data_IF_421094075577
#
_entry.id   IF_421094075577
#
_cell.length_a   1.000
_cell.length_b   1.000
_cell.length_c   1.000
_cell.angle_alpha   90.00
_cell.angle_beta   90.00
_cell.angle_gamma   90.00
#
_symmetry.space_group_name_H-M   'P 1'
#
loop_
_entity.id
_entity.type
_entity.pdbx_description
1 polymer ?
#
# COMPACT_ATOMS: atom_id res chain seq x y z
N UNK A 1 33.08 11.66 18.68
CA UNK A 1 31.85 10.70 18.67
C UNK A 1 31.31 10.54 17.25
N UNK A 2 32.11 9.18 16.99
CA UNK A 2 31.58 8.38 15.36
C UNK A 2 29.66 8.60 15.38
N UNK A 3 29.57 10.16 14.57
CA UNK A 3 28.40 9.73 14.22
C UNK A 3 28.07 8.71 13.40
N UNK A 4 27.45 7.14 13.68
CA UNK A 4 27.78 6.40 12.70
C UNK A 4 26.92 6.59 11.91
N UNK A 5 27.30 6.40 10.51
CA UNK A 5 26.62 6.45 9.23
C UNK A 5 25.67 5.11 9.25
N UNK A 6 24.12 5.73 9.59
CA UNK A 6 23.01 5.03 9.68
C UNK A 6 23.60 3.75 8.38
N UNK A 7 22.88 2.54 8.28
CA UNK A 7 23.54 1.71 6.55
C UNK A 7 22.57 2.38 6.01
N UNK A 8 23.37 2.24 4.53
CA UNK A 8 22.94 3.08 3.05
C UNK A 8 21.30 2.03 2.97
N UNK A 9 20.51 2.57 2.88
CA UNK A 9 19.27 1.78 2.03
C UNK A 9 19.82 1.32 0.56
N UNK A 10 19.30 -0.01 0.83
CA UNK A 10 19.87 -0.36 -0.87
C UNK A 10 18.73 -1.49 -1.11
N UNK A 11 18.87 -1.24 -2.77
CA UNK A 11 17.93 -2.09 -3.32
C UNK A 11 18.05 -3.69 -2.86
N UNK A 12 17.00 -4.48 -2.18
CA UNK A 12 17.21 -5.83 -1.99
C UNK A 12 16.56 -6.86 -3.46
N UNK A 13 16.23 -6.33 -4.20
CA UNK A 13 15.47 -7.18 -4.94
C UNK A 13 15.98 -7.66 -5.75
N UNK A 14 15.89 -9.14 -6.18
CA UNK A 14 16.12 -10.26 -6.39
C UNK A 14 15.44 -10.81 -7.60
N UNK A 15 16.30 -10.79 -9.29
CA UNK A 15 15.02 -11.41 -9.75
C UNK A 15 15.02 -13.28 -9.91
N UNK A 16 15.64 -13.54 -9.26
CA UNK A 16 15.73 -15.49 -8.70
C UNK A 16 14.70 -15.56 -7.85
N UNK A 17 14.69 -14.54 -6.40
CA UNK A 17 14.23 -14.52 -5.59
C UNK A 17 11.81 -14.50 -5.70
N UNK A 18 12.31 -13.06 -6.29
CA UNK A 18 10.93 -12.96 -7.69
C UNK A 18 10.37 -14.42 -7.98
N UNK A 19 11.02 -14.94 -9.09
CA UNK A 19 11.12 -15.85 -9.92
C UNK A 19 10.26 -17.27 -8.80
N UNK A 20 10.99 -17.13 -7.68
CA UNK A 20 10.84 -18.94 -6.93
C UNK A 20 9.41 -18.13 -6.39
N UNK A 21 9.16 -16.98 -5.86
CA UNK A 21 7.77 -16.32 -5.27
C UNK A 21 6.91 -16.60 -6.09
N UNK A 22 7.21 -16.53 -7.55
CA UNK A 22 6.09 -16.64 -8.53
C UNK A 22 5.68 -18.10 -8.93
N UNK A 23 6.38 -18.85 -8.63
CA UNK A 23 7.10 -20.48 -8.92
C UNK A 23 6.02 -21.08 -7.92
N UNK A 24 5.98 -20.38 -6.09
CA UNK A 24 5.82 -20.87 -5.46
C UNK A 24 3.84 -20.25 -5.34
N UNK A 25 3.57 -19.30 -5.63
CA UNK A 25 2.31 -18.85 -5.51
C UNK A 25 1.42 -18.29 -6.53
N UNK A 26 1.89 -18.19 -7.76
CA UNK A 26 0.95 -17.96 -8.78
C UNK A 26 -0.19 -18.63 -9.05
N UNK A 27 0.18 -20.15 -9.02
CA UNK A 27 -1.28 -21.01 -9.80
C UNK A 27 -2.20 -20.79 -8.54
N UNK A 28 -2.25 -20.27 -7.31
CA UNK A 28 -3.10 -20.32 -6.36
C UNK A 28 -3.60 -18.80 -6.21
N UNK A 29 -2.83 -17.85 -6.57
CA UNK A 29 -3.56 -16.23 -6.17
C UNK A 29 -2.84 -15.53 -7.15
N UNK A 30 -2.53 -16.25 -8.34
CA UNK A 30 -1.91 -15.71 -9.21
C UNK A 30 -0.76 -14.57 -9.47
N UNK A 31 -0.02 -14.51 -10.94
CA UNK A 31 1.62 -13.68 -10.56
C UNK A 31 1.56 -12.29 -10.13
N UNK A 32 0.81 -11.16 -10.29
CA UNK A 32 0.61 -10.10 -9.64
C UNK A 32 0.58 -10.19 -7.89
N UNK A 33 -0.05 -11.11 -7.26
CA UNK A 33 0.13 -11.05 -5.80
C UNK A 33 0.98 -12.04 -5.37
N UNK A 34 1.73 -13.14 -5.63
CA UNK A 34 2.73 -13.52 -5.50
C UNK A 34 3.95 -12.42 -5.69
N UNK A 35 4.48 -11.41 -6.74
CA UNK A 35 4.96 -10.29 -7.00
C UNK A 35 4.85 -9.30 -5.63
N UNK A 36 3.50 -9.13 -5.13
CA UNK A 36 3.60 -8.35 -4.36
C UNK A 36 3.61 -8.51 -3.50
N UNK A 37 3.43 -10.23 -2.95
CA UNK A 37 4.03 -10.56 -1.48
C UNK A 37 5.51 -10.59 -1.51
N UNK A 38 5.85 -11.07 -2.27
CA UNK A 38 7.50 -10.84 -2.43
C UNK A 38 8.21 -9.11 -2.27
N UNK A 39 8.07 -7.92 -2.98
CA UNK A 39 8.21 -6.85 -2.63
C UNK A 39 7.78 -6.36 -1.69
N UNK A 40 6.70 -6.70 -1.18
CA UNK A 40 5.83 -6.25 0.35
C UNK A 40 7.19 -6.57 1.63
N UNK A 41 7.22 -7.68 1.06
CA UNK A 41 8.64 -8.62 2.39
C UNK A 41 9.34 -7.71 2.53
N UNK A 42 10.36 -7.28 0.87
CA UNK A 42 11.77 -6.52 1.00
C UNK A 42 11.09 -5.21 2.09
N UNK A 43 10.21 -4.68 1.61
CA UNK A 43 9.90 -3.32 2.40
C UNK A 43 9.89 -3.45 3.61
N UNK A 44 9.14 -4.51 4.14
CA UNK A 44 8.57 -5.19 5.75
C UNK A 44 10.48 -5.38 6.20
N UNK A 45 11.16 -5.71 5.67
CA UNK A 45 12.45 -5.92 5.96
C UNK A 45 13.16 -5.12 6.23
N UNK A 46 13.17 -4.12 5.82
CA UNK A 46 13.70 -2.78 6.07
C UNK A 46 13.24 -2.08 7.08
N UNK A 47 13.83 -1.79 8.16
CA UNK A 47 13.31 -0.89 9.46
C UNK A 47 13.66 0.59 9.20
N UNK A 48 14.06 0.49 7.92
CA UNK A 48 14.24 2.51 7.97
C UNK A 48 13.17 3.03 7.21
N UNK A 49 12.76 1.64 6.74
CA UNK A 49 11.31 2.64 5.84
C UNK A 49 9.58 1.76 6.59
N UNK A 50 9.88 0.67 7.60
CA UNK A 50 8.47 0.41 8.06
C UNK A 50 8.96 0.60 9.17
N UNK A 51 8.05 1.73 9.83
CA UNK A 51 8.56 2.19 11.25
C UNK A 51 7.43 1.13 12.21
N UNK A 52 7.90 0.28 13.28
CA UNK A 52 6.97 -0.54 14.14
C UNK A 52 5.40 -1.03 13.46
N UNK A 53 5.57 -1.77 12.40
CA UNK A 53 4.64 -2.54 11.99
C UNK A 53 3.64 -1.71 10.97
N UNK A 54 3.68 -0.81 10.59
CA UNK A 54 3.43 0.76 9.90
C UNK A 54 3.61 0.35 8.32
N UNK A 55 2.96 1.37 7.69
CA UNK A 55 2.68 1.43 6.31
C UNK A 55 2.08 0.09 5.56
N UNK A 56 1.96 0.07 4.46
CA UNK A 56 0.85 -1.24 3.41
C UNK A 56 1.46 -1.18 2.28
N UNK A 57 1.00 -2.00 1.85
CA UNK A 57 1.40 -2.09 0.14
C UNK A 57 -0.17 -2.34 -0.20
N UNK A 58 -0.35 -2.45 -1.80
CA UNK A 58 -1.53 -2.91 -2.62
C UNK A 58 -1.18 -3.47 -3.97
N UNK A 59 -1.54 -4.35 -4.12
CA UNK A 59 -1.99 -4.83 -6.09
C UNK A 59 -3.37 -4.76 -6.81
N UNK A 60 -3.62 -4.20 -8.19
CA UNK A 60 -4.64 -4.10 -8.44
C UNK A 60 -4.48 -5.29 -9.56
N UNK A 61 -5.47 -5.91 -9.27
CA UNK A 61 -5.59 -7.13 -11.02
C UNK A 61 -6.82 -7.76 -11.04
N UNK A 62 -7.15 -8.53 -11.56
CA UNK A 62 -8.74 -9.34 -11.86
C UNK A 62 -9.30 -10.29 -11.09
N UNK A 63 -10.43 -10.34 -10.69
CA UNK A 63 -10.91 -11.20 -9.57
C UNK A 63 -11.72 -11.84 -10.59
N UNK A 64 -12.16 -13.15 -10.63
CA UNK A 64 -13.39 -13.94 -11.04
C UNK A 64 -14.00 -14.53 -10.33
N UNK A 65 -15.71 -14.33 -10.26
CA UNK A 65 -16.29 -14.96 -9.14
C UNK A 65 -17.25 -16.14 -9.67
N UNK A 66 -17.54 -16.65 -9.02
CA UNK A 66 -18.55 -18.01 -9.10
C UNK A 66 -19.60 -18.18 -10.61
N UNK A 67 -19.51 -16.96 -11.12
CA UNK A 67 -20.58 -17.12 -12.35
C UNK A 67 -19.41 -17.23 -13.63
N UNK A 68 -17.94 -16.62 -13.08
CA UNK A 68 -16.99 -16.82 -14.48
C UNK A 68 -16.65 -15.40 -14.65
N UNK A 69 -17.40 -14.51 -13.86
CA UNK A 69 -17.47 -12.96 -14.15
C UNK A 69 -15.98 -12.48 -14.12
N UNK A 70 -15.25 -11.51 -14.77
CA UNK A 70 -14.04 -10.89 -14.14
C UNK A 70 -14.76 -9.40 -14.35
N UNK A 71 -13.87 -8.56 -13.33
CA UNK A 71 -13.87 -7.48 -12.68
C UNK A 71 -12.90 -6.97 -11.73
N UNK A 72 -12.34 -5.72 -11.70
CA UNK A 72 -11.21 -5.37 -11.19
C UNK A 72 -11.29 -5.08 -9.35
N UNK A 73 -9.99 -5.78 -9.48
CA UNK A 73 -9.61 -6.14 -7.76
C UNK A 73 -8.69 -5.49 -7.28
N UNK A 74 -8.27 -5.14 -6.26
CA UNK A 74 -7.62 -4.51 -5.46
C UNK A 74 -6.94 -5.20 -4.13
N UNK A 75 -5.99 -5.92 -3.95
CA UNK A 75 -5.23 -6.66 -2.82
C UNK A 75 -4.64 -5.69 -1.57
N UNK A 76 -5.24 -5.52 -0.94
CA UNK A 76 -4.48 -4.32 0.12
C UNK A 76 -4.25 -5.04 1.20
N UNK A 77 -2.83 -4.82 1.93
CA UNK A 77 -2.54 -5.65 3.22
C UNK A 77 -3.30 -5.35 4.31
N UNK A 78 -4.05 -6.59 5.13
CA UNK A 78 -4.45 -6.37 6.24
C UNK A 78 -3.88 -5.97 7.45
N UNK A 79 -4.92 -5.34 7.84
CA UNK A 79 -4.60 -4.20 9.56
C UNK A 79 -3.71 -5.69 10.55
N UNK A 80 -2.90 -5.12 10.86
CA UNK A 80 -1.94 -5.99 12.21
C UNK A 80 -1.36 -7.15 11.14
N UNK A 81 -1.08 -7.37 10.17
CA UNK A 81 0.09 -7.99 9.30
C UNK A 81 1.01 -7.34 8.91
N UNK A 82 2.19 -8.18 9.50
CA UNK A 82 3.85 -7.72 9.30
C UNK A 82 4.19 -8.17 7.97
N UNK A 83 4.23 -7.31 7.43
CA UNK A 83 5.00 -6.84 5.83
C UNK A 83 5.90 -7.59 5.87
N UNK A 84 7.22 -7.88 6.47
CA UNK A 84 8.10 -8.47 6.43
C UNK A 84 7.69 -10.41 6.65
N UNK A 85 6.92 -10.68 7.25
CA UNK A 85 6.46 -11.86 7.30
C UNK A 85 5.31 -12.54 6.27
N UNK A 86 4.89 -11.60 5.34
CA UNK A 86 3.22 -11.56 4.79
C UNK A 86 3.40 -12.63 3.61
N UNK A 87 2.17 -13.26 3.53
CA UNK A 87 1.92 -14.69 2.96
C UNK A 87 0.54 -13.93 2.57
N UNK A 88 0.37 -14.71 0.78
CA UNK A 88 -0.96 -14.00 -0.12
C UNK A 88 -1.95 -13.78 0.90
N UNK A 89 -2.37 -14.46 1.43
CA UNK A 89 -3.51 -14.61 2.67
C UNK A 89 -3.78 -13.69 3.20
N UNK A 90 -2.41 -12.78 3.46
CA UNK A 90 -2.39 -11.71 4.12
C UNK A 90 -2.62 -10.10 2.91
N UNK A 91 -3.25 -10.55 2.42
CA UNK A 91 -3.46 -8.96 0.87
C UNK A 91 -5.02 -9.70 1.11
N UNK A 92 -6.04 -8.12 2.01
CA UNK A 92 -7.24 -8.24 1.54
C UNK A 92 -7.61 -7.90 -0.08
N UNK A 93 -8.57 -9.23 -0.75
CA UNK A 93 -9.03 -8.65 -2.33
C UNK A 93 -10.17 -8.14 -1.83
N UNK A 94 -10.36 -6.88 -2.25
CA UNK A 94 -11.66 -6.17 -2.29
C UNK A 94 -12.01 -5.66 -3.39
N UNK A 95 -13.41 -5.29 -4.44
CA UNK A 95 -14.19 -5.00 -5.36
C UNK A 95 -13.44 -3.24 -5.78
N UNK A 96 -12.64 -3.10 -6.50
CA UNK A 96 -11.86 -1.85 -6.93
C UNK A 96 -12.81 -1.27 -7.42
N UNK A 97 -13.86 -1.35 -8.50
CA UNK A 97 -15.23 -0.43 -8.93
C UNK A 97 -15.42 0.11 -8.20
N UNK A 98 -16.42 -0.99 -6.81
CA UNK A 98 -17.24 -0.54 -6.04
C UNK A 98 -16.23 0.55 -5.27
N UNK A 99 -14.25 0.53 -4.83
CA UNK A 99 -13.96 1.41 -3.47
C UNK A 99 -13.99 2.58 -4.93
N UNK A 100 -13.26 2.82 -5.89
CA UNK A 100 -13.79 3.65 -6.76
C UNK A 100 -14.35 4.91 -6.93
N UNK A 101 -15.72 4.21 -6.63
CA UNK A 101 -17.27 4.78 -6.93
C UNK A 101 -17.32 5.86 -5.22
N UNK A 102 -16.75 5.36 -4.44
CA UNK A 102 -16.55 5.79 -3.12
C UNK A 102 -15.83 7.25 -3.49
N UNK A 103 -14.52 8.06 -4.28
CA UNK A 103 -13.92 9.21 -4.51
C UNK A 103 -15.18 10.35 -4.78
N UNK A 104 -16.70 9.65 -5.58
CA UNK A 104 -17.03 10.78 -5.65
C UNK A 104 -18.43 11.46 -4.65
N UNK A 105 -17.94 10.76 -2.84
CA UNK A 105 -18.63 11.16 -2.17
C UNK A 105 -17.99 12.58 -1.66
N UNK A 106 -18.58 13.22 -1.09
CA UNK A 106 -17.89 14.63 -0.29
C UNK A 106 -17.38 14.49 0.82
N UNK A 107 -17.62 13.13 1.55
CA UNK A 107 -17.43 12.89 3.01
C UNK A 107 -17.53 11.77 3.19
N UNK A 108 -16.72 10.91 4.09
CA UNK A 108 -16.95 9.31 4.32
C UNK A 108 -15.99 9.93 6.02
N UNK A 109 -16.45 9.44 7.04
CA UNK A 109 -16.04 9.19 8.50
C UNK A 109 -15.35 8.04 8.72
N UNK A 110 -14.25 7.49 9.56
CA UNK A 110 -13.64 6.11 9.65
C UNK A 110 -15.03 5.10 10.03
N UNK A 111 -15.56 5.31 10.90
CA UNK A 111 -17.03 4.27 10.53
C UNK A 111 -17.42 3.93 9.29
N UNK A 112 -18.22 4.79 8.55
CA UNK A 112 -18.50 4.34 7.45
C UNK A 112 -17.12 3.99 6.27
N UNK A 113 -16.09 4.66 6.44
CA UNK A 113 -15.22 4.27 5.16
C UNK A 113 -14.87 2.26 5.86
N UNK A 114 -14.81 1.85 7.43
CA UNK A 114 -14.28 0.64 7.74
C UNK A 114 -15.69 -0.05 7.13
N UNK A 115 -16.66 0.21 7.25
CA UNK A 115 -17.84 -0.50 6.82
C UNK A 115 -18.17 -0.64 5.45
N UNK A 116 -17.72 0.59 4.94
CA UNK A 116 -17.95 -0.05 2.95
C UNK A 116 -16.32 -0.86 2.76
N UNK A 117 -15.39 -0.76 3.50
CA UNK A 117 -14.51 -1.73 3.28
C UNK A 117 -14.52 -2.82 3.23
N UNK A 118 -15.61 -3.47 4.29
CA UNK A 118 -16.25 -5.20 5.15
C UNK A 118 -16.81 -5.33 3.92
N UNK A 119 -17.70 -4.06 3.09
CA UNK A 119 -19.18 -4.93 2.57
C UNK A 119 -18.63 -5.04 1.10
N UNK A 120 -17.44 -4.72 0.50
CA UNK A 120 -16.87 -4.94 -0.55
C UNK A 120 -15.58 -5.92 -0.79
N UNK A 121 -15.30 -6.58 0.16
CA UNK A 121 -14.67 -7.69 0.76
C UNK A 121 -14.94 -8.63 -0.63
N UNK A 122 -13.80 -9.26 -1.29
CA UNK A 122 -14.17 -10.20 -2.28
C UNK A 122 -14.04 -11.87 -1.96
N UNK A 123 -13.73 -11.87 -0.36
CA UNK A 123 -14.21 -12.72 0.63
C UNK A 123 -14.58 -12.86 1.75
N UNK A 124 -15.94 -13.26 2.39
CA UNK A 124 -16.57 -13.27 3.53
C UNK A 124 -15.36 -13.31 5.10
N UNK A 125 -14.72 -14.38 4.92
CA UNK A 125 -13.67 -14.98 5.88
C UNK A 125 -12.31 -14.26 6.00
N UNK A 126 -12.00 -12.85 4.98
CA UNK A 126 -10.64 -12.43 4.71
C UNK A 126 -10.72 -11.26 6.42
N UNK A 127 -9.77 -10.62 6.56
CA UNK A 127 -9.17 -9.92 7.41
C UNK A 127 -9.56 -8.69 7.42
N UNK A 128 -9.81 -7.87 7.79
CA UNK A 128 -9.66 -6.66 7.87
C UNK A 128 -8.77 -5.77 6.83
N UNK A 129 -8.70 -5.25 6.03
CA UNK A 129 -8.23 -4.37 5.37
C UNK A 129 -7.45 -3.45 5.63
N UNK A 130 -6.48 -2.51 5.45
CA UNK A 130 -5.78 -1.33 5.83
C UNK A 130 -7.18 -0.15 5.95
N UNK A 131 -6.64 0.56 6.76
CA UNK A 131 -7.56 2.11 6.76
C UNK A 131 -7.54 2.87 5.34
N UNK A 132 -6.05 2.78 5.28
CA UNK A 132 -5.73 3.72 4.33
C UNK A 132 -6.10 2.52 2.61
N UNK A 133 -6.74 1.90 2.90
CA UNK A 133 -7.02 1.28 1.41
C UNK A 133 -7.02 2.15 0.27
N UNK A 134 -8.15 2.89 1.17
CA UNK A 134 -9.00 4.21 -0.38
C UNK A 134 -7.74 4.85 -1.14
N UNK A 135 -6.84 4.97 -0.01
CA UNK A 135 -5.32 5.74 -0.83
C UNK A 135 -5.07 4.95 -2.03
N UNK A 136 -5.12 3.67 -1.95
CA UNK A 136 -4.59 2.42 -2.78
C UNK A 136 -5.66 2.26 -4.07
N UNK A 137 -6.91 2.61 -4.23
CA UNK A 137 -7.93 2.30 -4.58
C UNK A 137 -8.21 3.43 -5.90
N UNK A 138 -7.59 4.65 -4.95
CA UNK A 138 -7.80 5.94 -5.93
C UNK A 138 -6.61 6.56 -6.93
N UNK A 139 -5.72 6.06 -6.34
CA UNK A 139 -4.29 5.93 -7.46
C UNK A 139 -4.23 5.33 -8.37
N UNK A 140 -4.15 5.59 -9.79
CA UNK A 140 -4.39 4.75 -11.37
C UNK A 140 -3.10 3.79 -11.48
N UNK A 141 -2.75 3.34 -9.98
CA UNK A 141 -0.96 2.56 -10.83
C UNK A 141 -1.41 0.58 -10.04
N UNK A 142 -0.99 0.20 -10.90
CA UNK A 142 -1.33 -1.39 -10.41
C UNK A 142 -0.57 -1.56 -9.10
N UNK A 143 0.75 -1.34 -8.42
CA UNK A 143 1.35 -1.49 -7.12
C UNK A 143 1.46 -0.12 -7.12
N UNK A 144 1.51 -0.47 -5.35
CA UNK A 144 1.21 0.78 -4.74
C UNK A 144 2.06 0.46 -2.99
N UNK A 145 3.15 1.20 -2.63
CA UNK A 145 3.58 1.07 -1.76
C UNK A 145 3.24 2.42 -0.72
N UNK A 146 3.10 1.96 0.48
CA UNK A 146 2.72 3.36 1.57
C UNK A 146 3.60 2.75 2.42
N UNK A 147 4.44 3.57 2.95
CA UNK A 147 5.66 3.37 3.98
C UNK A 147 5.66 4.61 4.91
N UNK A 148 5.98 4.69 6.11
CA UNK A 148 6.20 5.54 6.88
C UNK A 148 8.07 5.64 7.22
N UNK A 149 8.26 5.66 6.44
CA UNK A 149 9.81 5.98 6.22
C UNK A 149 10.43 7.28 7.11
N UNK A 150 11.41 6.70 8.12
CA UNK A 150 11.69 7.94 8.98
C UNK A 150 12.78 8.89 8.30
N UNK A 151 13.50 8.60 7.58
CA UNK A 151 14.07 9.50 6.52
C UNK A 151 13.03 10.74 6.26
N UNK A 152 11.89 10.38 5.22
CA UNK A 152 10.36 11.10 5.22
C UNK A 152 10.60 11.81 5.72
N UNK A 153 10.06 11.17 7.07
CA UNK A 153 9.55 12.27 8.31
C UNK A 153 10.45 12.96 9.31
N UNK A 154 11.56 12.61 9.00
CA UNK A 154 12.74 13.73 9.34
C UNK A 154 12.76 14.91 7.92
N UNK A 155 12.57 14.70 6.48
CA UNK A 155 12.58 16.15 6.03
C UNK A 155 10.96 16.88 6.17
N UNK A 156 10.13 16.10 6.20
CA UNK A 156 8.98 16.67 5.95
C UNK A 156 8.63 17.52 7.48
N UNK A 157 8.91 17.14 8.84
CA UNK A 157 8.57 17.90 10.16
C UNK A 157 9.56 18.85 10.13
N UNK A 158 9.31 19.89 9.56
CA UNK A 158 10.17 21.11 9.11
C UNK A 158 9.10 22.12 8.70
N UNK A 159 9.98 23.58 9.18
CA UNK A 159 9.16 24.63 8.61
C UNK A 159 8.90 25.13 7.38
N UNK A 160 10.38 24.02 6.76
CA UNK A 160 10.71 24.61 5.21
C UNK A 160 10.55 23.33 4.41
N UNK A 161 9.70 22.52 5.01
CA UNK A 161 10.04 20.61 4.73
C UNK A 161 9.85 20.45 2.90
N UNK A 162 8.63 21.01 2.65
CA UNK A 162 8.74 20.85 1.01
C UNK A 162 9.71 21.30 0.43
N UNK A 163 10.48 22.48 0.58
CA UNK A 163 12.01 22.96 -0.08
C UNK A 163 13.20 21.93 0.02
N UNK A 164 13.11 21.37 1.45
CA UNK A 164 13.95 20.73 1.20
C UNK A 164 13.93 19.09 0.73
N UNK A 165 12.81 18.34 0.54
CA UNK A 165 12.23 17.43 -0.14
C UNK A 165 12.26 17.74 -1.58
N UNK A 166 12.28 18.84 -1.96
CA UNK A 166 12.36 18.95 -3.49
C UNK A 166 14.28 19.02 -3.69
N UNK A 167 14.77 19.28 -2.89
CA UNK A 167 16.31 19.43 -2.94
C UNK A 167 16.60 18.05 -3.15
N UNK A 168 16.45 17.50 -1.85
CA UNK A 168 16.94 15.86 -1.90
C UNK A 168 16.27 14.66 -2.28
N UNK A 169 14.85 15.32 -3.07
CA UNK A 169 14.35 13.65 -3.94
C UNK A 169 14.21 14.42 -5.46
N UNK A 170 14.48 15.76 -5.81
CA UNK A 170 14.19 16.52 -6.75
C UNK A 170 12.48 16.27 -6.97
N UNK A 171 12.35 16.84 -8.40
CA UNK A 171 10.88 17.43 -9.04
C UNK A 171 10.13 16.16 -9.14
N UNK A 172 10.13 15.00 -9.24
CA UNK A 172 9.45 14.03 -9.55
C UNK A 172 8.52 13.72 -8.73
N UNK A 173 8.49 14.34 -7.56
CA UNK A 173 7.78 13.90 -5.95
C UNK A 173 7.18 15.03 -5.95
N UNK A 174 5.63 14.91 -5.52
CA UNK A 174 4.60 15.46 -4.96
C UNK A 174 4.39 15.74 -3.78
N UNK A 175 4.65 16.87 -3.14
CA UNK A 175 4.61 17.04 -1.64
C UNK A 175 3.06 17.53 -1.46
N UNK A 176 2.31 16.79 -0.28
CA UNK A 176 1.38 17.13 0.32
C UNK A 176 1.09 18.03 1.63
N UNK A 177 0.27 18.98 1.82
CA UNK A 177 0.15 19.18 3.36
C UNK A 177 -0.26 18.27 4.47
N UNK A 178 -0.30 18.48 5.27
CA UNK A 178 -0.56 16.96 6.45
C UNK A 178 -1.77 16.98 6.11
N UNK A 179 -2.59 16.06 5.68
CA UNK A 179 -3.89 15.55 5.64
C UNK A 179 -4.07 14.21 6.52
N UNK A 180 -5.06 14.49 7.51
CA UNK A 180 -5.39 13.38 8.13
C UNK A 180 -5.76 12.24 7.42
N UNK A 181 -5.32 10.91 8.00
CA UNK A 181 -5.44 9.78 7.35
C UNK A 181 -6.89 9.67 7.33
N UNK A 182 -6.93 8.67 6.14
CA UNK A 182 -8.41 8.44 5.67
C UNK A 182 -9.15 9.05 4.59
N UNK A 183 -10.31 8.71 4.34
CA UNK A 183 -10.68 9.34 2.81
C UNK A 183 -10.48 10.69 2.72
N UNK A 184 -10.07 11.93 3.64
CA UNK A 184 -9.76 12.98 3.36
C UNK A 184 -8.14 12.97 2.56
N UNK A 185 -7.26 12.18 2.86
CA UNK A 185 -6.14 11.75 2.47
C UNK A 185 -6.31 11.25 0.97
N UNK A 186 -6.99 10.12 1.00
CA UNK A 186 -6.98 9.58 -0.21
C UNK A 186 -7.90 10.15 -1.43
N UNK A 187 -8.45 11.39 -1.19
CA UNK A 187 -8.74 12.38 -2.27
C UNK A 187 -7.81 13.28 -2.47
N UNK A 188 -7.08 13.82 -1.33
CA UNK A 188 -5.51 14.73 -1.64
C UNK A 188 -4.59 14.22 -2.65
N UNK A 189 -4.49 13.20 -2.47
CA UNK A 189 -3.51 11.99 -3.43
C UNK A 189 -3.54 12.13 -4.24
N UNK A 190 -5.28 11.59 -4.86
CA UNK A 190 -5.58 11.54 -5.98
C UNK A 190 -6.19 12.59 -6.95
N UNK A 191 -5.94 13.54 -5.82
CA UNK A 191 -5.80 15.06 -6.86
C UNK A 191 -4.66 15.84 -7.28
N UNK A 192 -3.28 15.03 -6.45
CA UNK A 192 -2.54 15.98 -6.64
C UNK A 192 -1.38 15.28 -8.19
#
# INVERSE_FOLDING_TARGET
MDRGRGAEVQSRWSEQEAAEFVARYAADWGEALALRTYSARLLGAEPSLVLHGGGNSSVKTTWRNIFGEEFPAIFVKASGADMASLEPAGHCGLDLGALRRLRALPGLDDEGMVEQLRLHLLRADAPTPSIEALVHAFLPFTYIDHTHADAILALTNREDGEAVVREALGEEVIVLPYVTPGFKLAKAAAEA
#
